data_IF_076606728040
#
_entry.id   IF_076606728040
#
_cell.length_a   1.000
_cell.length_b   1.000
_cell.length_c   1.000
_cell.angle_alpha   90.00
_cell.angle_beta   90.00
_cell.angle_gamma   90.00
#
_symmetry.space_group_name_H-M   'P 1'
#
loop_
_entity.id
_entity.type
_entity.pdbx_description
1 polymer ?
#
# COMPACT_ATOMS: atom_id res chain seq x y z
N UNK A 1 -8.43 1.12 -12.53
CA UNK A 1 -9.21 1.39 -11.75
C UNK A 1 -10.78 1.33 -12.42
N UNK A 2 -11.41 -0.06 -11.99
CA UNK A 2 -13.00 0.22 -13.36
C UNK A 2 -14.45 0.57 -12.27
N UNK A 3 -14.12 1.81 -11.40
CA UNK A 3 -14.89 2.67 -11.25
C UNK A 3 -14.41 4.26 -11.75
N UNK A 4 -13.65 4.41 -12.24
CA UNK A 4 -13.39 5.60 -12.06
C UNK A 4 -14.77 6.28 -13.40
N UNK A 5 -15.35 5.27 -14.56
CA UNK A 5 -16.72 5.47 -14.80
C UNK A 5 -17.82 5.32 -14.25
N UNK A 6 -17.77 5.14 -12.87
CA UNK A 6 -18.80 4.58 -12.25
C UNK A 6 -19.16 5.33 -10.74
N UNK A 7 -18.12 6.68 -10.90
CA UNK A 7 -18.17 7.55 -9.38
C UNK A 7 -19.30 7.69 -8.66
N UNK A 8 -20.31 7.78 -9.45
CA UNK A 8 -21.54 8.41 -9.02
C UNK A 8 -22.60 7.61 -8.17
N UNK A 9 -22.70 5.58 -9.02
CA UNK A 9 -23.16 4.77 -8.92
C UNK A 9 -22.22 4.34 -7.19
N UNK A 10 -20.93 4.50 -7.00
CA UNK A 10 -20.57 4.05 -5.68
C UNK A 10 -20.60 4.99 -4.88
N UNK A 11 -20.65 6.51 -5.40
CA UNK A 11 -21.32 7.40 -4.28
C UNK A 11 -22.21 7.16 -4.08
N UNK A 12 -23.73 6.95 -4.67
CA UNK A 12 -25.21 6.95 -4.37
C UNK A 12 -25.49 5.49 -3.51
N UNK A 13 -25.02 4.16 -4.06
CA UNK A 13 -25.11 3.14 -3.88
C UNK A 13 -23.97 2.30 -2.73
N UNK A 14 -23.26 3.31 -1.92
CA UNK A 14 -22.19 2.89 -1.20
C UNK A 14 -21.88 2.09 0.15
N UNK A 15 -23.20 1.96 0.72
CA UNK A 15 -23.63 1.40 1.78
C UNK A 15 -23.60 -0.20 1.30
N UNK A 16 -24.22 -0.08 -0.23
CA UNK A 16 -24.76 -1.29 -0.99
C UNK A 16 -23.43 -2.15 -1.65
N UNK A 17 -22.91 -1.35 -1.94
CA UNK A 17 -21.39 -1.78 -3.17
C UNK A 17 -19.99 -1.93 -2.36
N UNK A 18 -19.91 -1.26 -1.29
CA UNK A 18 -18.57 -1.41 -0.45
C UNK A 18 -18.30 -2.57 0.25
N UNK A 19 -19.39 -3.52 0.88
CA UNK A 19 -18.92 -4.73 0.96
C UNK A 19 -18.36 -5.77 -0.05
N UNK A 20 -19.09 -5.39 -1.04
CA UNK A 20 -18.39 -6.51 -2.72
C UNK A 20 -16.96 -5.35 -2.99
N UNK A 21 -17.12 -4.27 -3.03
CA UNK A 21 -15.86 -3.34 -3.63
C UNK A 21 -14.34 -3.22 -2.77
N UNK A 22 -14.69 -3.53 -1.69
CA UNK A 22 -13.30 -3.73 -0.44
C UNK A 22 -13.50 -5.02 0.05
N UNK A 23 -13.95 -5.97 -0.62
CA UNK A 23 -13.94 -7.59 -0.31
C UNK A 23 -14.02 -7.94 1.60
N UNK A 24 -15.23 -7.55 1.96
CA UNK A 24 -16.04 -7.70 3.43
C UNK A 24 -16.94 -8.24 3.64
N UNK A 25 -17.51 -8.61 2.24
CA UNK A 25 -19.43 -9.20 2.46
C UNK A 25 -18.64 -10.20 3.24
N UNK A 26 -17.87 -11.14 3.20
CA UNK A 26 -18.18 -12.91 3.62
C UNK A 26 -16.79 -12.66 4.82
N UNK A 27 -16.66 -11.61 5.59
CA UNK A 27 -15.93 -11.20 6.54
C UNK A 27 -16.11 -10.56 7.54
N UNK A 28 -17.82 -9.61 7.31
CA UNK A 28 -17.71 -8.92 8.20
C UNK A 28 -19.87 -9.27 8.41
N UNK A 29 -19.99 -9.00 9.62
CA UNK A 29 -21.95 -9.97 10.11
C UNK A 29 -22.31 -8.47 9.33
N UNK A 30 -23.84 -8.94 8.91
CA UNK A 30 -24.56 -8.12 8.28
C UNK A 30 -24.95 -7.06 8.80
N UNK A 31 -24.89 -6.86 10.41
CA UNK A 31 -25.36 -5.91 11.54
C UNK A 31 -24.02 -4.57 11.48
N UNK A 32 -23.03 -5.77 10.79
CA UNK A 32 -21.91 -4.63 11.10
C UNK A 32 -21.59 -3.73 9.90
N UNK A 33 -21.81 -4.46 8.89
CA UNK A 33 -21.75 -3.98 7.39
C UNK A 33 -22.33 -2.46 7.51
N UNK A 34 -23.51 -1.98 7.16
CA UNK A 34 -23.60 -0.25 7.40
C UNK A 34 -23.01 0.23 8.34
N UNK A 35 -22.47 -0.19 9.50
CA UNK A 35 -21.34 1.00 10.51
C UNK A 35 -20.26 0.85 9.66
N UNK A 36 -19.59 -0.33 9.22
CA UNK A 36 -18.38 -0.55 8.42
C UNK A 36 -17.80 0.67 7.60
N UNK A 37 -19.20 0.73 6.69
CA UNK A 37 -19.22 1.58 5.22
C UNK A 37 -19.19 3.14 5.70
N UNK A 38 -20.10 3.62 7.04
CA UNK A 38 -20.48 4.71 7.02
C UNK A 38 -19.21 5.02 7.80
N UNK A 39 -18.31 4.34 8.83
CA UNK A 39 -16.92 4.90 8.91
C UNK A 39 -15.81 5.12 8.11
N UNK A 40 -15.92 4.46 7.33
CA UNK A 40 -15.02 4.29 5.74
C UNK A 40 -15.44 5.22 5.35
N UNK A 41 -16.58 5.95 4.92
CA UNK A 41 -17.17 7.72 4.34
C UNK A 41 -16.74 8.22 5.06
N UNK A 42 -16.76 8.66 6.32
CA UNK A 42 -16.26 9.55 6.99
C UNK A 42 -15.19 9.39 7.30
N UNK A 43 -14.20 8.62 7.02
CA UNK A 43 -12.99 8.72 7.94
C UNK A 43 -11.83 9.15 6.23
N UNK A 44 -12.66 8.63 4.99
CA UNK A 44 -11.90 8.88 3.61
C UNK A 44 -12.21 10.54 3.02
N UNK A 45 -13.36 10.23 2.90
CA UNK A 45 -14.21 11.51 2.10
C UNK A 45 -14.73 12.33 2.94
N UNK A 46 -14.79 12.33 4.37
CA UNK A 46 -15.51 13.58 5.36
C UNK A 46 -16.76 13.43 5.38
N UNK A 47 -17.94 12.31 4.78
CA UNK A 47 -18.93 12.65 4.26
C UNK A 47 -19.37 13.74 2.87
N UNK A 48 -17.98 13.90 2.42
CA UNK A 48 -18.66 14.90 1.45
C UNK A 48 -19.20 14.07 0.28
N UNK A 49 -19.71 14.23 -0.57
CA UNK A 49 -20.10 13.58 -1.87
C UNK A 49 -19.01 13.24 -2.89
N UNK A 50 -19.04 11.88 -3.23
CA UNK A 50 -17.90 11.24 -4.59
C UNK A 50 -17.87 11.72 -5.44
N UNK A 51 -17.13 12.49 -5.81
CA UNK A 51 -16.53 13.31 -7.36
C UNK A 51 -15.51 13.12 -7.61
N UNK A 52 -15.35 13.60 -8.86
CA UNK A 52 -13.49 14.02 -9.48
C UNK A 52 -12.96 14.47 -8.35
N UNK A 53 -13.60 15.33 -7.83
CA UNK A 53 -12.26 16.20 -7.10
C UNK A 53 -11.81 15.72 -5.62
N UNK A 54 -12.38 14.76 -5.06
CA UNK A 54 -12.23 14.06 -4.18
C UNK A 54 -11.73 12.45 -4.59
N UNK A 55 -11.16 12.74 -5.49
CA UNK A 55 -10.58 11.11 -6.30
C UNK A 55 -9.68 10.57 -5.32
N UNK A 56 -8.70 10.88 -5.18
CA UNK A 56 -7.64 10.52 -4.33
C UNK A 56 -8.09 9.98 -3.16
N UNK A 57 -8.98 11.00 -3.00
CA UNK A 57 -9.79 10.38 -1.07
C UNK A 57 -10.09 8.57 -1.02
N UNK A 58 -10.71 8.27 -2.00
CA UNK A 58 -10.85 6.82 -2.77
C UNK A 58 -9.99 6.19 -3.19
N UNK A 59 -9.05 6.75 -3.54
CA UNK A 59 -7.65 5.82 -3.85
C UNK A 59 -7.00 6.04 -2.95
N UNK A 60 -6.48 6.39 -1.56
CA UNK A 60 -6.01 6.29 -0.89
C UNK A 60 -7.15 5.36 -0.09
N UNK A 61 -8.41 5.47 0.02
CA UNK A 61 -9.03 4.21 0.66
C UNK A 61 -8.78 2.69 0.37
N UNK A 62 -8.36 2.88 -1.57
CA UNK A 62 -8.20 1.35 -1.88
C UNK A 62 -7.10 1.27 -1.70
N UNK A 63 -5.76 1.80 -1.54
CA UNK A 63 -4.84 1.62 -1.55
C UNK A 63 -4.40 0.97 0.24
N UNK A 64 -4.61 1.59 1.46
CA UNK A 64 -4.93 1.35 2.68
C UNK A 64 -5.12 -0.11 2.59
N UNK A 65 -6.28 -0.38 2.16
CA UNK A 65 -7.38 -1.74 2.37
C UNK A 65 -6.89 -2.52 1.45
N UNK A 66 -6.07 -2.71 0.64
CA UNK A 66 -5.47 -3.69 -0.12
C UNK A 66 -4.50 -3.94 -0.21
N UNK A 67 -3.41 -2.64 -0.14
CA UNK A 67 -1.83 -2.87 -0.15
C UNK A 67 -1.15 -2.30 1.26
N UNK A 68 -1.59 -1.23 1.58
CA UNK A 68 -0.57 -0.28 2.61
C UNK A 68 -0.33 -1.08 4.03
N UNK A 69 -2.23 -1.34 4.53
CA UNK A 69 -2.22 -2.11 5.86
C UNK A 69 -1.67 -3.24 6.84
N UNK A 70 -2.21 -4.11 5.44
CA UNK A 70 -1.32 -5.72 5.32
C UNK A 70 -0.12 -5.59 4.94
N UNK A 71 0.44 -5.00 3.91
CA UNK A 71 2.15 -4.88 3.99
C UNK A 71 2.60 -4.49 5.29
N UNK A 72 2.28 -3.48 5.83
CA UNK A 72 2.61 -2.84 7.14
C UNK A 72 2.27 -3.98 8.46
N UNK A 73 1.04 -4.48 8.46
CA UNK A 73 1.22 -5.55 9.25
C UNK A 73 1.95 -6.79 9.23
N UNK A 74 2.52 -7.39 7.88
CA UNK A 74 3.13 -8.17 7.89
C UNK A 74 4.64 -8.15 7.93
N UNK A 75 5.23 -6.44 7.04
CA UNK A 75 6.66 -6.58 7.90
C UNK A 75 6.86 -6.41 9.29
N UNK A 76 6.03 -5.79 10.20
CA UNK A 76 6.15 -6.17 11.49
C UNK A 76 5.86 -7.33 12.31
N UNK A 77 5.45 -8.01 11.57
CA UNK A 77 5.22 -9.94 12.33
C UNK A 77 6.40 -10.47 11.70
N UNK A 78 6.73 -10.09 10.58
CA UNK A 78 7.87 -10.65 9.99
C UNK A 78 8.92 -10.59 10.87
N UNK A 79 9.53 -9.32 11.02
CA UNK A 79 10.68 -8.73 11.69
C UNK A 79 10.67 -9.19 13.03
N UNK A 80 9.51 -9.21 13.42
CA UNK A 80 9.27 -10.20 15.21
C UNK A 80 9.63 -11.19 15.51
N UNK A 81 9.61 -11.89 14.28
CA UNK A 81 9.63 -13.60 14.88
C UNK A 81 10.92 -13.79 13.57
N UNK A 82 11.29 -13.58 12.53
CA UNK A 82 11.90 -14.53 11.38
C UNK A 82 13.63 -13.56 11.76
N UNK A 83 14.71 -14.14 11.40
CA UNK A 83 15.90 -14.76 11.98
C UNK A 83 16.40 -13.99 10.57
N UNK A 84 15.88 -14.29 9.65
CA UNK A 84 16.33 -13.32 8.09
C UNK A 84 15.75 -11.79 8.43
N UNK A 85 16.61 -10.99 7.43
CA UNK A 85 16.51 -9.75 7.59
C UNK A 85 15.73 -9.16 6.50
N UNK A 86 14.45 -8.47 7.36
CA UNK A 86 12.83 -8.16 6.41
C UNK A 86 13.30 -6.74 6.18
N UNK A 87 13.51 -6.77 4.95
CA UNK A 87 13.09 -4.84 4.13
C UNK A 87 11.82 -4.62 3.90
N UNK A 88 11.57 -3.20 3.54
CA UNK A 88 10.37 -2.70 3.14
C UNK A 88 10.24 -1.31 1.89
N UNK A 89 10.20 -1.58 0.95
CA UNK A 89 10.11 -0.09 0.43
C UNK A 89 9.17 0.39 -0.31
N UNK A 90 8.95 1.84 -0.17
CA UNK A 90 7.56 2.74 -0.31
C UNK A 90 7.51 3.39 -2.01
N UNK A 91 7.41 2.63 -3.40
CA UNK A 91 7.33 3.12 -4.21
C UNK A 91 6.71 4.20 -5.09
N UNK A 92 6.58 5.54 -5.23
CA UNK A 92 6.38 6.90 -5.67
C UNK A 92 6.98 7.54 -6.31
N UNK A 93 7.15 6.61 -7.31
CA UNK A 93 7.91 6.95 -8.75
C UNK A 93 7.03 7.51 -9.57
N UNK A 94 6.26 8.26 -9.90
CA UNK A 94 5.40 8.90 -11.53
C UNK A 94 5.75 8.42 -12.95
N UNK A 95 5.83 6.81 -12.99
CA UNK A 95 6.37 6.61 -14.66
C UNK A 95 5.98 7.52 -15.73
N UNK A 96 6.48 7.53 -16.53
CA UNK A 96 6.72 8.35 -18.20
C UNK A 96 5.91 7.31 -19.21
N UNK A 97 5.07 6.43 -18.49
CA UNK A 97 4.27 5.03 -19.32
C UNK A 97 2.97 5.62 -19.35
N UNK A 98 2.21 4.78 -20.25
CA UNK A 98 0.61 4.61 -20.11
C UNK A 98 0.33 4.27 -18.37
N UNK A 99 -0.34 4.25 -18.25
CA UNK A 99 -0.99 3.96 -17.18
C UNK A 99 -2.01 2.64 -17.13
N UNK A 100 -1.70 1.49 -17.08
CA UNK A 100 -2.16 0.24 -17.57
C UNK A 100 -4.05 0.44 -17.16
N UNK A 101 -4.57 1.35 -16.38
CA UNK A 101 -5.99 1.24 -16.46
C UNK A 101 -6.43 3.21 -17.36
N UNK A 102 -7.28 3.12 -17.75
CA UNK A 102 -7.33 4.55 -18.63
C UNK A 102 -8.11 5.25 -17.93
N UNK A 103 -7.34 6.02 -16.46
CA UNK A 103 -7.76 7.23 -15.89
C UNK A 103 -6.77 8.21 -16.07
N UNK A 104 -7.64 9.52 -16.56
CA UNK A 104 -6.66 10.47 -16.60
C UNK A 104 -6.50 11.14 -15.35
N UNK A 105 -5.39 10.53 -14.57
CA UNK A 105 -4.76 10.82 -13.35
C UNK A 105 -3.73 10.71 -13.11
N UNK A 106 -2.57 11.37 -12.96
CA UNK A 106 -1.06 11.27 -12.79
C UNK A 106 -1.22 10.95 -11.31
N UNK A 107 -1.11 9.36 -11.19
CA UNK A 107 -0.79 8.76 -10.07
C UNK A 107 -0.06 7.46 -10.23
N UNK A 108 0.71 7.29 -9.11
CA UNK A 108 1.42 6.04 -8.99
C UNK A 108 0.71 4.73 -8.59
N UNK A 109 0.60 3.95 -9.89
CA UNK A 109 -0.39 2.82 -9.68
C UNK A 109 0.39 1.27 -9.91
N UNK A 110 -0.58 0.44 -9.31
CA UNK A 110 -0.36 -0.95 -9.15
C UNK A 110 0.36 -1.65 -10.28
N UNK A 111 1.44 -1.94 -10.01
CA UNK A 111 2.62 -2.76 -10.54
C UNK A 111 3.52 -1.78 -11.31
N UNK A 112 3.33 -0.39 -11.27
CA UNK A 112 4.48 0.64 -11.71
C UNK A 112 5.91 0.03 -11.30
N UNK A 113 6.07 0.05 -10.16
CA UNK A 113 7.39 -0.57 -9.34
C UNK A 113 8.06 -2.23 -10.36
N UNK A 114 6.84 -2.78 -10.89
CA UNK A 114 7.01 -3.84 -11.43
C UNK A 114 7.34 -3.40 -13.26
N UNK A 115 7.16 -2.68 -13.28
CA UNK A 115 7.38 -2.21 -14.80
C UNK A 115 8.88 -2.10 -15.10
N UNK A 116 9.46 -2.00 -13.82
CA UNK A 116 11.04 -1.62 -13.93
C UNK A 116 11.87 -2.81 -13.64
N UNK A 117 11.21 -4.08 -13.91
CA UNK A 117 12.16 -5.00 -13.53
C UNK A 117 11.75 -5.74 -15.04
N UNK A 118 10.23 -5.75 -15.33
CA UNK A 118 9.87 -7.19 -16.36
C UNK A 118 8.78 -6.10 -17.21
N UNK A 119 9.27 -6.57 -18.50
CA UNK A 119 8.68 -5.58 -19.89
C UNK A 119 7.18 -5.73 -19.87
N UNK A 120 6.34 -5.23 -19.53
CA UNK A 120 4.83 -5.47 -19.90
C UNK A 120 4.02 -5.31 -21.07
N UNK A 121 2.99 -5.58 -21.59
CA UNK A 121 2.58 -5.61 -22.52
C UNK A 121 2.45 -4.19 -22.86
N UNK A 122 1.96 -3.09 -21.93
CA UNK A 122 1.63 -1.69 -22.29
C UNK A 122 2.87 -1.09 -21.99
N UNK A 123 3.92 -1.16 -22.07
CA UNK A 123 5.13 -0.60 -21.44
C UNK A 123 5.44 0.42 -22.89
N UNK A 124 5.97 1.46 -22.81
CA UNK A 124 6.12 1.96 -23.89
C UNK A 124 7.06 1.66 -24.56
N UNK A 125 6.82 1.69 -26.14
CA UNK A 125 8.48 0.79 -26.94
C UNK A 125 9.79 1.57 -26.82
N UNK A 126 9.96 3.03 -26.26
CA UNK A 126 11.03 4.27 -25.72
C UNK A 126 10.67 4.70 -24.65
N UNK A 127 11.94 3.90 -23.04
CA UNK A 127 11.29 4.64 -22.77
C UNK A 127 12.09 6.14 -22.47
N UNK A 128 11.47 6.90 -21.51
CA UNK A 128 12.13 8.67 -21.03
C UNK A 128 13.44 8.03 -20.22
N UNK A 129 13.58 9.06 -20.06
CA UNK A 129 15.15 9.19 -20.14
C UNK A 129 15.43 9.13 -18.56
N UNK A 130 14.31 9.81 -17.85
CA UNK A 130 14.03 8.99 -16.11
C UNK A 130 13.74 7.74 -15.72
N UNK A 131 12.59 7.42 -16.61
CA UNK A 131 12.61 5.70 -16.63
C UNK A 131 13.25 5.09 -17.24
N UNK A 132 14.25 5.37 -17.95
CA UNK A 132 15.40 4.44 -18.49
C UNK A 132 16.24 4.00 -16.78
N UNK A 133 16.38 5.54 -16.51
CA UNK A 133 17.32 5.54 -15.42
C UNK A 133 16.97 4.58 -13.92
N UNK A 134 15.46 4.75 -13.24
CA UNK A 134 14.72 4.07 -12.41
C UNK A 134 14.80 2.78 -12.92
N UNK A 135 14.54 2.11 -14.42
CA UNK A 135 14.46 0.84 -14.60
C UNK A 135 16.09 0.38 -14.37
N UNK A 136 17.45 0.88 -14.48
CA UNK A 136 18.29 0.48 -14.05
C UNK A 136 18.68 0.44 -12.69
N UNK A 137 18.03 1.05 -12.09
CA UNK A 137 18.54 1.33 -10.60
C UNK A 137 17.35 -0.25 -10.34
N UNK A 138 16.41 0.07 -10.62
CA UNK A 138 15.82 -1.31 -10.38
C UNK A 138 16.05 -2.68 -10.30
N UNK A 139 17.21 -2.82 -11.70
CA UNK A 139 17.41 -3.96 -12.19
C UNK A 139 18.67 -4.06 -11.29
N UNK A 140 19.75 -2.93 -11.26
CA UNK A 140 20.90 -2.98 -10.53
C UNK A 140 20.23 -3.70 -8.45
N UNK A 141 19.37 -3.02 -8.35
CA UNK A 141 18.97 -3.51 -6.95
C UNK A 141 18.68 -4.96 -6.90
N UNK A 142 18.22 -5.58 -7.53
CA UNK A 142 17.39 -7.21 -7.78
C UNK A 142 18.72 -8.04 -7.83
N UNK A 143 19.50 -7.19 -8.34
CA UNK A 143 20.82 -8.42 -9.35
C UNK A 143 21.55 -8.20 -8.23
N UNK A 144 22.17 -7.05 -7.40
CA UNK A 144 23.04 -7.32 -5.86
C UNK A 144 22.33 -8.25 -5.07
N UNK A 145 20.60 -7.72 -4.79
CA UNK A 145 20.40 -8.57 -3.58
C UNK A 145 20.07 -9.92 -4.08
N UNK A 146 19.77 -10.51 -4.70
CA UNK A 146 20.12 -12.21 -5.60
C UNK A 146 21.27 -12.23 -5.41
N UNK A 147 22.28 -11.84 -5.73
CA UNK A 147 24.01 -11.89 -5.38
C UNK A 147 25.00 -11.91 -4.06
N UNK A 148 24.36 -10.97 -3.42
CA UNK A 148 24.95 -10.57 -2.17
C UNK A 148 23.90 -10.86 -1.03
N UNK A 149 22.67 -11.23 -1.19
CA UNK A 149 21.67 -10.46 -0.15
C UNK A 149 21.53 -9.13 0.72
N UNK A 150 22.28 -8.00 -0.06
CA UNK A 150 22.63 -6.93 0.87
C UNK A 150 21.55 -6.35 -0.48
N UNK A 151 20.53 -5.52 0.46
CA UNK A 151 19.93 -4.39 -0.91
C UNK A 151 20.16 -3.20 -0.94
N UNK A 152 20.29 -2.21 -1.59
CA UNK A 152 20.74 -1.32 -2.19
C UNK A 152 20.56 -0.40 -3.05
N UNK A 153 20.02 0.75 -3.06
CA UNK A 153 19.30 1.68 -4.27
C UNK A 153 20.40 2.62 -4.06
N UNK A 154 21.23 2.60 -5.00
CA UNK A 154 22.50 3.60 -5.95
C UNK A 154 23.46 4.32 -4.25
N UNK A 155 23.72 3.11 -3.95
CA UNK A 155 24.80 3.37 -2.64
C UNK A 155 23.86 3.94 -1.19
N UNK A 156 22.93 3.93 -1.31
CA UNK A 156 21.58 4.15 -0.14
C UNK A 156 21.65 2.43 0.47
N UNK A 157 22.38 2.16 1.53
CA UNK A 157 22.75 1.21 2.12
C UNK A 157 21.23 1.20 2.41
N UNK A 158 20.37 0.03 1.82
CA UNK A 158 18.60 -0.23 2.99
C UNK A 158 19.12 -0.94 4.02
N UNK A 159 18.67 -0.62 4.88
CA UNK A 159 18.73 -1.40 6.93
C UNK A 159 17.44 -2.23 6.51
N UNK A 160 17.85 -3.24 7.33
CA UNK A 160 16.31 -4.11 8.07
C UNK A 160 15.44 -3.68 8.48
N UNK A 161 13.98 -3.87 8.31
CA UNK A 161 12.96 -3.21 9.16
C UNK A 161 13.16 -4.15 10.70
N UNK A 162 13.39 -2.59 11.68
CA UNK A 162 13.47 -3.57 13.00
C UNK A 162 12.16 -3.60 14.00
N UNK A 163 10.87 -4.08 14.58
CA UNK A 163 9.99 -3.61 15.24
C UNK A 163 10.69 -3.49 16.38
N UNK A 164 9.87 -2.90 17.28
CA UNK A 164 8.50 -1.81 17.23
C UNK A 164 8.76 -0.84 17.06
N UNK A 165 8.10 -0.12 16.45
CA UNK A 165 8.04 1.30 15.56
C UNK A 165 8.83 2.39 15.79
N UNK A 166 9.79 2.31 16.89
CA UNK A 166 10.17 3.36 17.41
C UNK A 166 11.90 3.49 16.05
N UNK A 167 11.97 2.07 15.08
CA UNK A 167 13.31 1.91 14.25
C UNK A 167 12.97 1.60 12.50
N UNK A 168 11.52 2.13 12.63
CA UNK A 168 10.99 1.79 10.83
C UNK A 168 11.73 2.43 10.23
N UNK A 169 12.65 2.17 9.56
CA UNK A 169 12.92 2.41 7.81
C UNK A 169 12.62 1.65 6.76
N UNK A 170 12.11 2.85 6.23
CA UNK A 170 11.41 1.99 4.95
C UNK A 170 12.44 2.54 3.58
N UNK A 171 12.61 2.14 2.64
CA UNK A 171 13.06 2.79 1.69
C UNK A 171 11.86 3.48 0.24
N UNK A 172 11.72 4.80 0.61
CA UNK A 172 11.32 5.86 -0.01
C UNK A 172 11.78 6.25 -1.75
N UNK A 173 11.34 5.62 -2.60
CA UNK A 173 11.85 6.00 -3.54
C UNK A 173 10.66 7.10 -4.99
N UNK A 174 11.10 8.17 -4.74
CA UNK A 174 10.48 8.97 -5.26
C UNK A 174 11.16 9.89 -6.82
N UNK A 175 12.17 9.31 -7.08
CA UNK A 175 12.55 9.74 -8.45
C UNK A 175 14.15 8.74 -8.52
N UNK A 176 14.91 9.04 -9.85
CA UNK A 176 16.55 8.40 -9.80
C UNK A 176 17.42 9.06 -9.12
N UNK A 177 17.13 10.03 -8.59
CA UNK A 177 17.71 11.28 -7.78
C UNK A 177 17.30 11.15 -6.24
N UNK A 178 16.20 10.75 -6.34
CA UNK A 178 15.89 10.96 -5.11
C UNK A 178 14.76 9.92 -4.06
N UNK A 179 16.23 8.86 -4.37
CA UNK A 179 15.90 7.70 -2.97
C UNK A 179 16.50 7.52 -1.63
N UNK A 180 15.59 7.22 -0.51
CA UNK A 180 16.24 8.14 0.72
C UNK A 180 15.47 6.72 1.70
N UNK A 181 15.66 6.75 2.69
CA UNK A 181 15.13 6.40 4.38
C UNK A 181 14.01 6.93 4.61
N UNK A 182 13.08 6.23 4.81
CA UNK A 182 11.99 7.40 5.46
C UNK A 182 11.73 6.74 7.04
N UNK A 183 11.22 7.52 7.79
CA UNK A 183 10.79 6.84 9.26
C UNK A 183 9.36 7.31 8.92
N UNK A 184 8.59 7.94 8.59
CA UNK A 184 7.08 8.73 8.31
C UNK A 184 6.07 7.33 7.55
N UNK A 185 5.72 6.84 8.58
CA UNK A 185 4.62 5.85 8.59
C UNK A 185 3.43 6.40 9.42
N UNK A 186 2.52 6.95 8.32
CA UNK A 186 1.41 6.99 9.40
C UNK A 186 0.29 5.97 10.44
N UNK A 187 0.68 5.72 11.71
CA UNK A 187 -0.34 4.92 11.60
C UNK A 187 -1.59 5.08 11.97
N UNK A 188 -2.34 6.00 11.80
CA UNK A 188 -3.91 6.64 11.90
C UNK A 188 -4.65 5.56 10.65
N UNK A 189 -4.47 5.30 9.49
CA UNK A 189 -4.93 4.23 8.88
C UNK A 189 -4.77 3.02 9.40
N UNK A 190 -3.71 2.06 10.54
CA UNK A 190 -3.30 0.83 10.55
C UNK A 190 -4.70 0.55 11.59
N UNK A 191 -4.33 1.78 12.67
CA UNK A 191 -5.49 1.95 13.36
C UNK A 191 -6.62 1.44 13.45
N UNK A 192 -7.00 2.98 12.46
CA UNK A 192 -8.69 2.65 11.73
C UNK A 192 -9.20 1.27 11.41
N UNK A 193 -8.34 0.40 10.57
CA UNK A 193 -8.95 -0.52 10.25
C UNK A 193 -8.44 -1.83 10.94
N UNK A 194 -7.86 -1.16 11.94
CA UNK A 194 -7.51 -2.73 12.92
C UNK A 194 -8.64 -2.66 14.08
N UNK A 195 -9.75 -1.12 13.88
CA UNK A 195 -11.11 -1.11 14.83
C UNK A 195 -11.97 -1.30 14.05
N UNK A 196 -12.00 -1.92 13.02
CA UNK A 196 -13.10 -2.32 12.28
C UNK A 196 -13.55 -3.42 12.47
N UNK A 197 -14.94 -3.96 12.95
CA UNK A 197 -15.44 -5.07 12.99
C UNK A 197 -15.86 -5.49 11.87
N UNK A 198 -14.50 -6.16 11.30
CA UNK A 198 -14.18 -7.02 9.83
C UNK A 198 -13.22 -8.35 10.46
N UNK A 199 -13.57 -9.31 10.35
CA UNK A 199 -12.93 -10.94 10.38
C UNK A 199 -11.90 -11.29 9.62
N UNK A 200 -10.54 -10.28 10.11
CA UNK A 200 -9.34 -10.24 9.69
C UNK A 200 -8.64 -11.12 9.96
N UNK A 201 -7.64 -12.06 9.46
CA UNK A 201 -6.98 -13.41 9.24
C UNK A 201 -6.49 -13.73 11.09
N UNK A 202 -5.35 -11.72 11.17
CA UNK A 202 -5.49 -11.57 12.63
C UNK A 202 -6.54 -12.09 13.96
N UNK A 203 -8.07 -11.89 13.49
CA UNK A 203 -9.13 -12.29 14.05
C UNK A 203 -9.40 -12.98 14.28
N UNK A 204 -9.46 -13.93 13.29
CA UNK A 204 -10.06 -15.66 13.38
C UNK A 204 -8.92 -16.73 13.35
N UNK A 205 -7.89 -16.85 14.11
CA UNK A 205 -7.08 -17.26 15.19
C UNK A 205 -7.17 -16.61 16.66
N UNK A 206 -7.46 -17.53 17.27
CA UNK A 206 -7.33 -17.55 19.07
C UNK A 206 -5.35 -17.64 19.24
N UNK A 207 -4.63 -17.35 18.60
CA UNK A 207 -3.40 -17.51 18.81
C UNK A 207 -2.84 -17.12 20.65
N UNK A 208 -1.95 -18.42 20.64
CA UNK A 208 -1.72 -18.12 22.26
C UNK A 208 -0.27 -17.06 21.71
N UNK A 209 -0.06 -16.46 21.07
CA UNK A 209 0.49 -15.21 21.16
C UNK A 209 -0.02 -14.14 20.67
N UNK A 210 0.10 -13.32 21.99
CA UNK A 210 0.07 -11.53 21.60
C UNK A 210 0.48 -10.91 20.67
N UNK A 211 -0.39 -10.95 19.34
CA UNK A 211 0.34 -10.49 18.46
C UNK A 211 -0.08 -8.83 18.56
N UNK A 212 -0.77 -8.25 19.38
CA UNK A 212 -0.62 -7.17 19.98
C UNK A 212 0.20 -6.62 20.12
N UNK A 213 1.09 -6.81 21.13
CA UNK A 213 2.79 -6.31 21.09
C UNK A 213 3.78 -5.90 20.39
N UNK A 214 3.40 -6.31 18.63
CA UNK A 214 4.05 -6.40 17.72
C UNK A 214 3.20 -5.89 16.89
N UNK A 215 2.32 -4.92 17.08
CA UNK A 215 1.33 -4.15 16.35
C UNK A 215 2.28 -2.61 16.57
N UNK A 216 1.52 -1.60 15.16
CA UNK A 216 2.38 -0.44 15.32
C UNK A 216 1.71 0.53 16.70
N UNK A 217 0.36 0.05 17.13
CA UNK A 217 -0.40 0.78 18.11
C UNK A 217 0.18 0.72 19.45
N UNK A 218 0.49 -0.38 19.81
CA UNK A 218 0.63 -0.68 21.48
C UNK A 218 1.79 0.18 21.95
N UNK A 219 2.26 1.41 20.97
CA UNK A 219 3.45 2.04 21.04
C UNK A 219 2.85 3.84 20.74
N UNK A 220 1.52 3.80 20.89
CA UNK A 220 1.50 5.15 21.12
C UNK A 220 0.41 5.61 21.81
#
# INVERSE_FOLDING_TARGET
ILLYGKLDELGNRWEELLPYVLDYEDSADDFDKPFIASALRNFYLRDEPLTLKNIHNLLRLFTDRFFIVDALKAVCLHSAVAQSPVYYYYFDYLIDMPIVYKANLSVVSHGDDFRMLFRQYDNAPVLSESDRKMKNIFLDFIYRYASTGIPDFKGVTWKPFNAPFEGVSYMHITSPTLIRRSKEINPEPLQFWHNLPIKENEKSFTFAINYEQFLPWTYY
#
